data_IF_661163652829
#
_entry.id   IF_661163652829
#
_cell.length_a   1.000
_cell.length_b   1.000
_cell.length_c   1.000
_cell.angle_alpha   90.00
_cell.angle_beta   90.00
_cell.angle_gamma   90.00
#
_symmetry.space_group_name_H-M   'P 1'
#
loop_
_entity.id
_entity.type
_entity.pdbx_description
1 polymer ?
#
# COMPACT_ATOMS: atom_id res chain seq x y z
N UNK A 1 -19.48 21.93 2.72
CA UNK A 1 -18.70 20.89 2.88
C UNK A 1 -17.08 21.08 3.97
N UNK A 2 -17.07 20.55 4.80
CA UNK A 2 -15.22 20.55 5.06
C UNK A 2 -14.51 19.99 4.01
N UNK A 3 -13.48 20.14 4.12
CA UNK A 3 -12.12 19.41 3.30
C UNK A 3 -12.07 18.29 3.78
N UNK A 4 -11.78 18.07 5.04
CA UNK A 4 -11.59 16.62 5.51
C UNK A 4 -12.88 15.28 5.13
N UNK A 5 -14.17 15.91 5.01
CA UNK A 5 -15.28 15.49 4.67
C UNK A 5 -15.06 14.93 3.17
N UNK A 6 -15.08 16.35 2.42
CA UNK A 6 -14.28 15.97 0.57
C UNK A 6 -13.48 14.51 0.50
N UNK A 7 -12.36 14.74 1.31
CA UNK A 7 -11.65 13.79 1.37
C UNK A 7 -12.14 12.43 1.35
N UNK A 8 -12.67 12.22 2.80
CA UNK A 8 -13.02 11.17 2.99
C UNK A 8 -13.99 10.70 1.84
N UNK A 9 -14.76 11.45 1.87
CA UNK A 9 -15.72 11.17 0.65
C UNK A 9 -14.91 10.59 -0.75
N UNK A 10 -14.26 11.18 -0.87
CA UNK A 10 -12.96 10.87 -2.24
C UNK A 10 -12.63 9.21 -1.71
N UNK A 11 -12.19 9.18 -0.50
CA UNK A 11 -11.20 7.76 -0.20
C UNK A 11 -12.21 6.64 -0.17
N UNK A 12 -13.40 7.42 0.14
CA UNK A 12 -14.78 6.01 -0.12
C UNK A 12 -14.65 5.56 -1.28
N UNK A 13 -15.16 6.41 -2.69
CA UNK A 13 -15.12 6.07 -3.49
C UNK A 13 -14.32 5.60 -4.16
N UNK A 14 -12.95 5.84 -4.24
CA UNK A 14 -11.79 4.84 -4.53
C UNK A 14 -11.39 3.79 -4.37
N UNK A 15 -12.11 3.96 -2.86
CA UNK A 15 -11.49 2.71 -2.53
C UNK A 15 -12.96 0.88 -3.01
N UNK A 16 -14.15 2.00 -2.96
CA UNK A 16 -15.44 1.10 -3.76
C UNK A 16 -15.07 1.23 -4.94
N UNK A 17 -14.23 2.22 -6.16
CA UNK A 17 -13.48 2.14 -7.58
C UNK A 17 -12.49 0.91 -7.36
N UNK A 18 -11.72 0.64 -6.68
CA UNK A 18 -10.83 -0.93 -6.47
C UNK A 18 -11.60 -2.00 -6.11
N UNK A 19 -12.47 -1.93 -5.42
CA UNK A 19 -13.34 -3.53 -4.89
C UNK A 19 -13.99 -3.80 -6.13
N UNK A 20 -14.43 -2.97 -7.05
CA UNK A 20 -15.71 -3.55 -7.98
C UNK A 20 -15.05 -3.34 -9.42
N UNK A 21 -13.85 -2.75 -9.55
CA UNK A 21 -13.80 -2.14 -10.77
C UNK A 21 -12.28 -2.84 -11.09
N UNK A 22 -11.46 -2.44 -10.58
CA UNK A 22 -9.70 -2.63 -10.55
C UNK A 22 -9.35 -4.04 -10.04
N UNK A 23 -9.61 -4.62 -8.41
CA UNK A 23 -9.68 -5.70 -8.05
C UNK A 23 -10.13 -6.86 -9.13
N UNK A 24 -11.66 -6.44 -9.25
CA UNK A 24 -12.07 -8.22 -10.54
C UNK A 24 -11.05 -8.59 -11.67
N UNK A 25 -10.44 -7.05 -12.42
CA UNK A 25 -9.95 -6.57 -13.59
C UNK A 25 -8.83 -7.37 -13.75
N UNK A 26 -7.66 -7.13 -12.22
CA UNK A 26 -6.32 -7.16 -12.12
C UNK A 26 -6.49 -8.89 -11.32
N UNK A 27 -7.31 -9.54 -11.11
CA UNK A 27 -6.98 -10.64 -10.17
C UNK A 27 -7.87 -11.91 -10.61
N UNK A 28 -7.28 -13.25 -10.81
CA UNK A 28 -7.73 -13.90 -11.57
C UNK A 28 -8.09 -15.11 -10.26
N UNK A 29 -9.32 -15.72 -11.14
CA UNK A 29 -10.44 -16.71 -9.47
C UNK A 29 -9.37 -17.88 -9.61
N UNK A 30 -8.55 -18.41 -8.75
CA UNK A 30 -7.88 -19.63 -8.76
C UNK A 30 -8.53 -20.28 -7.54
N UNK A 31 -9.37 -21.56 -8.20
CA UNK A 31 -10.30 -22.43 -7.30
C UNK A 31 -9.29 -23.23 -6.37
N UNK A 32 -8.08 -23.45 -6.29
CA UNK A 32 -7.47 -24.17 -5.22
C UNK A 32 -6.07 -23.71 -4.75
N UNK A 33 -6.64 -22.52 -4.20
CA UNK A 33 -5.35 -21.82 -3.34
C UNK A 33 -5.95 -21.44 -1.86
N UNK A 34 -5.18 -21.70 -0.90
CA UNK A 34 -5.27 -21.41 0.19
C UNK A 34 -5.15 -19.78 0.95
N UNK A 35 -5.21 -18.76 -0.22
CA UNK A 35 -5.29 -17.55 -0.22
C UNK A 35 -5.08 -16.85 -1.46
N UNK A 36 -6.79 -16.89 -2.12
CA UNK A 36 -7.13 -16.05 -2.85
C UNK A 36 -6.16 -14.57 -3.32
N UNK A 37 -5.56 -14.83 -4.88
CA UNK A 37 -4.77 -13.66 -5.01
C UNK A 37 -5.47 -12.21 -4.45
N UNK A 38 -6.90 -11.98 -4.85
CA UNK A 38 -7.29 -10.75 -4.40
C UNK A 38 -7.75 -10.54 -2.53
N UNK A 39 -7.57 -11.46 -2.10
CA UNK A 39 -7.71 -11.45 -0.63
C UNK A 39 -6.87 -10.23 -0.40
N UNK A 40 -5.41 -9.80 0.06
CA UNK A 40 -4.87 -8.90 0.41
C UNK A 40 -5.73 -7.41 -0.22
N UNK A 41 -5.41 -7.34 -1.51
CA UNK A 41 -6.38 -5.93 -2.58
C UNK A 41 -7.62 -5.62 -1.95
N UNK A 42 -8.47 -7.10 -1.81
CA UNK A 42 -9.80 -6.58 -1.48
C UNK A 42 -10.05 -6.08 0.25
N UNK A 43 -9.26 -6.79 0.84
CA UNK A 43 -9.47 -6.42 2.12
C UNK A 43 -8.46 -4.71 2.32
N UNK A 44 -7.06 -4.34 1.73
CA UNK A 44 -6.82 -3.12 2.03
C UNK A 44 -8.22 -1.63 1.31
N UNK A 45 -8.88 -2.57 0.10
CA UNK A 45 -9.67 -1.41 -0.25
C UNK A 45 -11.08 -1.34 0.57
N UNK A 46 -11.43 -2.37 0.92
CA UNK A 46 -12.59 -2.45 2.31
C UNK A 46 -12.19 -1.35 3.38
N UNK A 47 -10.60 -1.23 3.93
CA UNK A 47 -10.06 -0.90 4.81
C UNK A 47 -10.27 0.82 4.44
N UNK A 48 -9.71 1.16 2.95
CA UNK A 48 -9.99 2.68 2.53
C UNK A 48 -11.18 2.85 2.39
N UNK A 49 -12.94 1.76 2.68
CA UNK A 49 -13.52 2.85 2.51
C UNK A 49 -13.91 2.79 3.91
N UNK A 50 -13.90 1.87 4.66
CA UNK A 50 -14.59 2.09 6.06
C UNK A 50 -14.02 3.22 6.79
N UNK A 51 -12.43 3.36 6.47
CA UNK A 51 -11.92 5.12 6.90
C UNK A 51 -12.03 6.11 6.14
N UNK A 52 -11.93 5.95 5.26
CA UNK A 52 -12.86 7.38 4.40
C UNK A 52 -14.51 7.48 4.89
N UNK A 53 -15.61 6.50 4.93
CA UNK A 53 -16.62 6.51 5.75
C UNK A 53 -16.49 7.76 7.05
N UNK A 54 -15.67 6.16 8.38
CA UNK A 54 -15.47 6.86 9.38
C UNK A 54 -15.31 8.87 9.09
N UNK A 55 -14.09 9.00 8.38
CA UNK A 55 -13.95 10.56 7.79
C UNK A 55 -14.39 11.49 7.66
N UNK A 56 -15.34 10.91 6.25
CA UNK A 56 -16.69 11.23 6.36
C UNK A 56 -17.68 11.91 7.29
N UNK A 57 -18.47 10.92 7.99
CA UNK A 57 -19.30 10.86 9.53
C UNK A 57 -18.95 11.70 10.60
N UNK A 58 -17.41 11.62 11.01
CA UNK A 58 -16.80 12.27 12.22
C UNK A 58 -15.49 12.71 11.86
N UNK A 59 -15.69 14.01 10.96
CA UNK A 59 -14.09 14.61 10.13
C UNK A 59 -13.44 15.00 11.85
N UNK A 60 -12.58 14.59 12.32
CA UNK A 60 -11.39 15.02 13.47
C UNK A 60 -10.31 15.96 12.56
N UNK A 61 -10.62 16.65 13.37
CA UNK A 61 -9.31 18.33 13.17
C UNK A 61 -9.91 18.60 11.74
N UNK A 62 -9.05 19.84 11.23
CA UNK A 62 -8.58 20.72 9.92
C UNK A 62 -8.32 20.27 9.44
N UNK A 63 -8.37 20.10 8.10
CA UNK A 63 -7.25 19.72 6.69
C UNK A 63 -7.13 20.82 6.21
N UNK A 64 -5.85 21.42 6.98
CA UNK A 64 -4.73 22.38 5.91
C UNK A 64 -4.06 21.61 5.17
N UNK A 65 -3.77 22.66 4.23
CA UNK A 65 -3.24 22.26 3.38
C UNK A 65 -2.19 22.72 3.66
N UNK A 66 -1.02 22.05 3.59
CA UNK A 66 0.41 22.07 3.84
C UNK A 66 1.17 21.43 2.85
N UNK A 67 1.62 22.74 1.69
CA UNK A 67 2.47 22.21 0.65
C UNK A 67 3.46 21.54 0.60
N UNK A 68 4.32 20.94 1.69
CA UNK A 68 5.16 20.20 2.22
C UNK A 68 4.92 18.64 2.14
N UNK A 69 3.94 18.63 3.18
CA UNK A 69 3.20 17.60 3.50
C UNK A 69 2.16 16.85 2.13
N UNK A 70 1.95 17.55 1.30
CA UNK A 70 1.58 16.83 -0.05
C UNK A 70 2.51 16.39 -1.18
N UNK A 71 3.55 17.43 -0.68
CA UNK A 71 4.49 17.02 -1.65
C UNK A 71 5.18 15.72 -1.10
N UNK A 72 5.75 15.46 -0.02
CA UNK A 72 6.15 14.24 0.68
C UNK A 72 4.77 12.92 0.08
N UNK A 73 3.48 13.26 0.12
CA UNK A 73 2.67 12.48 -0.01
C UNK A 73 2.95 12.13 -1.52
N UNK A 74 2.76 13.00 -2.13
CA UNK A 74 3.25 12.26 -3.82
C UNK A 74 4.62 11.95 -4.48
N UNK A 75 5.33 11.71 -3.45
CA UNK A 75 7.25 11.46 -3.61
C UNK A 75 6.64 9.64 -3.11
N UNK A 76 6.36 9.39 -1.88
CA UNK A 76 5.66 8.51 -1.61
C UNK A 76 4.26 7.60 -2.12
N UNK A 77 3.79 8.14 -3.14
CA UNK A 77 2.98 7.60 -3.74
C UNK A 77 4.12 7.35 -5.49
N UNK A 78 4.43 8.30 -6.32
CA UNK A 78 5.60 8.12 -7.15
C UNK A 78 6.48 6.77 -6.96
N UNK A 79 7.18 7.08 -5.74
CA UNK A 79 8.12 5.67 -5.17
C UNK A 79 7.62 4.56 -5.26
N UNK A 80 6.39 4.41 -4.60
CA UNK A 80 5.65 3.04 -4.58
C UNK A 80 5.63 2.80 -5.83
N UNK A 81 5.19 3.59 -7.00
CA UNK A 81 4.19 3.60 -8.80
C UNK A 81 6.19 2.93 -8.86
N UNK A 82 6.93 3.19 -9.10
CA UNK A 82 8.54 2.82 -9.72
C UNK A 82 8.80 2.02 -8.91
N UNK A 83 8.78 1.80 -7.42
CA UNK A 83 9.25 0.40 -6.76
C UNK A 83 8.13 -0.83 -7.27
N UNK A 84 7.08 -0.89 -7.46
CA UNK A 84 6.12 -1.92 -8.37
C UNK A 84 6.83 -1.73 -10.00
N UNK A 85 6.78 -1.20 -10.54
CA UNK A 85 7.32 -1.30 -12.09
C UNK A 85 8.56 -1.86 -11.74
N UNK A 86 9.39 -1.54 -11.20
CA UNK A 86 10.89 -2.16 -10.60
C UNK A 86 10.94 -3.59 -10.45
N UNK A 87 9.93 -3.99 -9.66
CA UNK A 87 9.62 -5.54 -9.37
C UNK A 87 9.57 -6.51 -10.48
N UNK A 88 9.10 -5.84 -11.58
CA UNK A 88 9.08 -6.51 -12.95
C UNK A 88 10.36 -6.77 -13.58
N UNK A 89 11.35 -5.80 -13.46
CA UNK A 89 12.75 -5.44 -14.13
C UNK A 89 13.73 -6.30 -12.97
N UNK A 90 13.54 -5.98 -11.84
CA UNK A 90 15.04 -6.29 -10.82
C UNK A 90 14.50 -6.98 -9.99
N UNK A 91 13.12 -7.75 -10.13
CA UNK A 91 13.00 -8.94 -8.57
C UNK A 91 12.83 -7.97 -7.11
N UNK A 92 11.70 -9.07 -6.61
CA UNK A 92 11.27 -8.72 -5.31
C UNK A 92 12.31 -8.84 -4.19
N UNK A 93 13.41 -9.85 -4.16
CA UNK A 93 14.52 -9.54 -3.71
C UNK A 93 15.41 -7.67 -3.13
N UNK A 94 15.61 -7.39 -4.44
CA UNK A 94 15.76 -6.27 -5.00
C UNK A 94 15.27 -4.93 -4.92
N UNK A 95 14.40 -5.15 -5.46
CA UNK A 95 13.22 -4.18 -5.53
C UNK A 95 12.59 -3.48 -4.07
N UNK A 96 11.99 -4.73 -3.16
CA UNK A 96 11.25 -4.65 -2.46
C UNK A 96 12.27 -3.94 -0.76
N UNK A 97 13.34 -3.92 -0.34
CA UNK A 97 14.41 -3.70 0.57
C UNK A 97 14.60 -2.02 -0.16
N UNK A 98 14.76 -1.84 -1.36
CA UNK A 98 15.20 -0.53 -1.70
C UNK A 98 13.52 0.74 -1.52
N UNK A 99 12.24 -0.15 -2.30
CA UNK A 99 11.36 0.94 -2.26
C UNK A 99 10.81 0.72 -0.35
N UNK A 100 11.05 -0.18 0.30
CA UNK A 100 10.75 -0.42 2.09
C UNK A 100 12.05 0.73 2.56
N UNK A 101 13.13 1.09 1.89
CA UNK A 101 13.96 1.72 2.82
C UNK A 101 13.86 3.60 2.21
N UNK A 102 13.32 3.66 0.76
CA UNK A 102 12.80 4.72 0.48
C UNK A 102 11.39 5.75 1.39
N UNK A 103 10.46 4.95 1.23
CA UNK A 103 9.55 5.23 2.16
C UNK A 103 9.52 5.18 3.43
N UNK A 104 10.56 4.25 4.32
CA UNK A 104 10.72 4.82 5.83
C UNK A 104 11.33 6.60 5.64
N UNK A 105 12.44 6.40 4.75
CA UNK A 105 13.61 7.55 4.66
C UNK A 105 12.49 9.06 4.66
N UNK A 106 11.68 8.60 3.56
CA UNK A 106 10.49 9.59 3.04
C UNK A 106 9.40 9.79 4.41
N UNK A 107 9.52 8.54 4.97
CA UNK A 107 8.58 9.43 6.41
C UNK A 107 9.02 9.57 7.32
N UNK A 108 10.44 10.25 7.28
CA UNK A 108 11.50 10.53 8.46
C UNK A 108 11.82 9.74 9.27
N UNK A 109 11.75 8.32 9.15
CA UNK A 109 12.09 7.15 10.48
C UNK A 109 13.71 7.47 10.60
N UNK A 110 14.45 7.81 12.03
CA UNK A 110 15.74 8.16 12.12
C UNK A 110 16.68 6.79 12.30
N UNK A 111 15.02 6.42 13.40
CA UNK A 111 15.90 4.90 14.21
C UNK A 111 16.32 4.24 13.33
N UNK A 112 17.85 4.20 12.88
CA UNK A 112 18.86 3.32 12.46
C UNK A 112 18.26 1.24 12.33
N UNK A 113 17.98 1.16 13.47
CA UNK A 113 18.01 0.05 14.03
C UNK A 113 16.26 -0.19 13.18
N UNK A 114 15.87 0.38 13.26
CA UNK A 114 13.83 -0.26 12.52
C UNK A 114 14.26 0.20 11.38
N UNK A 115 14.81 0.50 10.68
CA UNK A 115 15.51 0.89 9.36
C UNK A 115 16.29 -0.47 9.00
N UNK A 116 17.04 -0.99 9.59
CA UNK A 116 17.90 -2.16 9.35
C UNK A 116 16.46 -3.55 9.19
N UNK A 117 15.52 -3.36 10.28
CA UNK A 117 14.71 -4.63 10.55
C UNK A 117 13.83 -4.56 9.31
N UNK A 118 13.42 -3.01 8.96
CA UNK A 118 12.75 -3.21 7.93
C UNK A 118 12.99 -2.89 6.36
N UNK A 119 14.54 -3.30 6.15
CA UNK A 119 14.45 -3.35 5.14
C UNK A 119 15.37 -4.24 4.75
N UNK A 120 15.61 -5.48 5.33
CA UNK A 120 16.15 -6.71 5.36
C UNK A 120 15.21 -7.73 6.22
N UNK A 121 14.54 -7.65 7.59
CA UNK A 121 14.37 -8.46 7.70
C UNK A 121 12.55 -8.59 7.36
N UNK A 122 12.04 -7.27 6.77
CA UNK A 122 10.64 -7.74 6.28
C UNK A 122 10.66 -8.07 4.70
N UNK A 123 11.11 -7.53 3.88
CA UNK A 123 11.40 -8.29 2.97
C UNK A 123 11.56 -9.83 2.42
N UNK A 124 12.56 -9.96 3.31
CA UNK A 124 13.34 -11.71 3.81
C UNK A 124 12.05 -12.47 4.21
N UNK A 125 11.15 -11.96 4.96
CA UNK A 125 10.10 -12.65 5.94
C UNK A 125 8.80 -12.87 4.65
N UNK A 126 8.46 -11.50 3.81
CA UNK A 126 7.74 -11.83 2.99
C UNK A 126 8.02 -13.00 1.67
N UNK A 127 9.29 -12.94 1.52
CA UNK A 127 9.64 -13.88 0.36
C UNK A 127 10.01 -15.09 0.91
N UNK A 128 10.08 -15.36 2.21
CA UNK A 128 10.14 -16.90 2.91
C UNK A 128 8.57 -17.28 2.73
N UNK A 129 7.61 -16.75 3.56
CA UNK A 129 6.13 -17.13 3.46
C UNK A 129 5.88 -17.03 1.93
N UNK A 130 6.23 -16.36 0.87
CA UNK A 130 5.78 -16.78 -0.26
C UNK A 130 6.27 -17.83 -1.53
N UNK A 131 7.34 -17.74 -1.20
CA UNK A 131 8.01 -18.98 -2.36
C UNK A 131 8.37 -20.20 -1.51
N UNK A 132 8.62 -20.14 0.09
CA UNK A 132 8.94 -21.31 0.70
C UNK A 132 7.42 -22.09 1.64
N UNK A 133 6.80 -21.04 1.90
CA UNK A 133 5.44 -21.65 2.85
C UNK A 133 4.31 -21.85 1.62
N UNK A 134 4.16 -20.88 0.87
CA UNK A 134 3.30 -20.71 -0.33
C UNK A 134 3.48 -21.06 -1.82
N UNK A 135 4.40 -21.77 -1.77
CA UNK A 135 5.12 -22.51 -3.28
C UNK A 135 4.89 -20.93 -4.30
N UNK A 136 4.35 -19.69 -4.34
CA UNK A 136 4.39 -18.96 -5.47
C UNK A 136 5.14 -17.78 -5.44
N UNK A 137 6.01 -17.51 -6.74
CA UNK A 137 7.48 -16.93 -6.99
C UNK A 137 6.54 -16.05 -7.14
N UNK A 138 7.89 -15.46 -6.34
CA UNK A 138 7.82 -13.28 -6.75
C UNK A 138 8.47 -13.46 -7.91
N UNK A 139 7.46 -12.39 -8.38
CA UNK A 139 8.52 -11.68 -9.61
C UNK A 139 9.79 -11.05 -9.07
#
# INVERSE_FOLDING_TARGET
>A
MSLARVLGAASAVIGAGFLLLLIPWQTETVRSAALFPGTFPTVAAVLIIVSGIVQWAKPTGTAIFEPDKMLKAVYVVAFCLAGTLALELVGYLFAAPLLVGAVMLLSGERRWFWFAVGLIVLPTFIWFIFEIILRRPLP
#
